data_IF_816670304068
#
_entry.id   IF_816670304068
#
_cell.length_a   1.000
_cell.length_b   1.000
_cell.length_c   1.000
_cell.angle_alpha   90.00
_cell.angle_beta   90.00
_cell.angle_gamma   90.00
#
_symmetry.space_group_name_H-M   'P 1'
#
loop_
_entity.id
_entity.type
_entity.pdbx_description
1 polymer ?
#
# COMPACT_ATOMS: atom_id res chain seq x y z
N UNK A 1 0.48 7.33 -24.32
CA UNK A 1 0.32 6.48 -22.88
C UNK A 1 0.30 7.23 -21.81
N UNK A 2 1.80 8.17 -21.68
CA UNK A 2 2.59 8.65 -20.69
C UNK A 2 1.48 10.24 -20.48
N UNK A 3 0.95 11.00 -21.81
CA UNK A 3 -0.05 12.08 -21.73
C UNK A 3 -0.84 11.49 -20.72
N UNK A 4 -1.73 10.58 -20.86
CA UNK A 4 -2.80 10.08 -20.42
C UNK A 4 -2.56 9.71 -18.91
N UNK A 5 -1.18 9.02 -18.64
CA UNK A 5 -0.95 9.19 -17.71
C UNK A 5 -0.54 10.38 -16.35
N UNK A 6 -0.34 10.90 -17.17
CA UNK A 6 0.29 12.44 -16.48
C UNK A 6 -1.15 13.04 -16.17
N UNK A 7 -2.27 12.90 -17.19
CA UNK A 7 -3.65 13.71 -16.91
C UNK A 7 -4.42 13.43 -16.09
N UNK A 8 -4.76 11.41 -16.10
CA UNK A 8 -4.79 10.80 -15.19
C UNK A 8 -4.48 10.98 -13.47
N UNK A 9 -3.19 11.29 -13.76
CA UNK A 9 -2.16 11.21 -12.56
C UNK A 9 -2.27 13.17 -11.78
N UNK A 10 -2.73 14.17 -12.63
CA UNK A 10 -3.28 15.25 -11.61
C UNK A 10 -4.52 14.94 -11.30
N UNK A 11 -5.24 14.46 -12.00
CA UNK A 11 -6.79 14.62 -11.19
C UNK A 11 -7.06 14.01 -10.10
N UNK A 12 -6.10 14.36 -8.99
CA UNK A 12 -5.73 13.78 -7.50
C UNK A 12 -6.65 14.91 -6.96
N UNK A 13 -8.12 14.91 -7.21
CA UNK A 13 -8.94 16.25 -6.56
C UNK A 13 -9.14 16.63 -5.19
N UNK A 14 -8.61 16.13 -4.47
CA UNK A 14 -8.66 15.93 -2.55
C UNK A 14 -8.10 16.78 -1.82
N UNK A 15 -6.89 16.35 -1.67
CA UNK A 15 -5.89 17.41 -0.60
C UNK A 15 -4.77 17.93 -0.96
N UNK A 16 -4.49 19.35 -0.77
CA UNK A 16 -3.07 19.79 -0.82
C UNK A 16 -1.73 18.79 -0.02
N UNK A 17 -0.66 18.64 -0.51
CA UNK A 17 0.42 18.71 0.89
C UNK A 17 0.59 19.72 2.06
N UNK A 18 0.17 18.84 2.70
CA UNK A 18 0.63 19.32 4.22
C UNK A 18 -1.18 20.57 4.89
N UNK A 19 -2.16 19.76 4.84
CA UNK A 19 -3.12 20.16 5.35
C UNK A 19 -3.38 19.31 6.95
N UNK A 20 -3.09 18.63 7.19
CA UNK A 20 -2.91 17.78 8.24
C UNK A 20 -2.29 18.57 9.75
N UNK A 21 -3.35 18.95 10.50
CA UNK A 21 -2.62 19.17 12.03
C UNK A 21 -1.51 18.75 12.51
N UNK A 22 -0.22 18.80 12.85
CA UNK A 22 0.65 18.26 13.04
C UNK A 22 1.30 18.19 14.21
N UNK A 23 -0.17 18.30 15.10
CA UNK A 23 -0.11 18.08 17.11
C UNK A 23 -0.81 16.80 17.28
N UNK A 24 -1.53 15.91 16.11
CA UNK A 24 -2.06 14.57 16.67
C UNK A 24 -1.46 13.77 16.91
N UNK A 25 -1.45 12.77 17.71
CA UNK A 25 -1.10 12.13 18.45
C UNK A 25 -0.71 10.88 17.39
N UNK A 26 0.47 10.29 16.79
CA UNK A 26 0.38 8.90 16.20
C UNK A 26 0.21 7.98 16.87
N UNK A 27 -0.92 7.25 16.66
CA UNK A 27 -1.02 6.04 17.13
C UNK A 27 -1.85 4.94 16.02
N UNK A 28 -0.62 3.83 16.52
CA UNK A 28 -1.61 2.67 15.17
C UNK A 28 -2.55 2.43 15.48
N UNK A 29 -3.50 2.41 14.50
CA UNK A 29 -5.18 1.75 14.36
C UNK A 29 -5.19 1.18 13.33
N UNK A 30 -6.68 0.30 13.12
CA UNK A 30 -6.91 -0.13 12.37
C UNK A 30 -8.04 0.84 11.70
N UNK A 31 -8.23 0.85 10.28
CA UNK A 31 -9.15 1.34 9.47
C UNK A 31 -8.76 3.02 9.08
N UNK A 32 -9.57 4.00 9.23
CA UNK A 32 -9.17 5.02 8.70
C UNK A 32 -8.42 5.84 9.62
N UNK A 33 -7.43 7.03 9.03
CA UNK A 33 -7.45 7.69 10.14
C UNK A 33 -8.38 8.65 10.24
N UNK A 34 -8.85 9.57 11.36
CA UNK A 34 -9.69 11.01 11.20
C UNK A 34 -9.34 12.01 10.55
N UNK A 35 -9.61 12.74 9.81
CA UNK A 35 -9.46 13.93 9.11
C UNK A 35 -8.70 13.55 7.93
N UNK A 36 -7.98 12.55 7.71
CA UNK A 36 -7.46 12.10 6.64
C UNK A 36 -8.57 11.46 5.39
N UNK A 37 -9.05 12.17 4.61
CA UNK A 37 -9.83 11.09 3.89
C UNK A 37 -8.82 10.26 2.39
N UNK A 38 -9.96 9.46 1.90
CA UNK A 38 -9.26 9.08 0.57
C UNK A 38 -8.76 10.08 -0.42
N UNK A 39 -7.77 9.84 -1.26
CA UNK A 39 -7.01 11.12 -1.95
C UNK A 39 -6.15 11.68 -1.74
N UNK A 40 -6.18 11.99 -0.18
CA UNK A 40 -4.72 12.86 -0.06
C UNK A 40 -3.37 12.25 -0.36
N UNK A 41 -2.51 13.03 -0.93
CA UNK A 41 -1.47 13.15 -1.18
C UNK A 41 -0.59 13.85 -0.24
N UNK A 42 0.84 12.84 -0.42
CA UNK A 42 2.18 13.31 0.24
C UNK A 42 2.94 13.48 -0.61
N UNK A 43 4.07 14.53 -0.56
CA UNK A 43 5.26 14.18 -1.67
C UNK A 43 5.99 13.58 -1.24
N UNK A 44 6.22 12.94 -0.09
CA UNK A 44 7.42 11.96 0.41
C UNK A 44 6.74 11.16 1.89
N UNK A 45 7.67 9.60 1.18
CA UNK A 45 7.10 8.73 2.53
C UNK A 45 7.17 9.47 3.89
N UNK A 46 8.24 10.03 3.85
CA UNK A 46 8.52 10.76 5.45
C UNK A 46 6.92 11.49 6.18
N UNK A 47 6.51 12.55 5.42
CA UNK A 47 5.38 12.82 5.19
C UNK A 47 4.56 11.99 5.77
N UNK A 48 3.83 11.28 4.79
CA UNK A 48 2.98 9.91 4.37
C UNK A 48 2.91 9.33 6.50
N UNK A 49 4.55 9.38 6.42
CA UNK A 49 4.27 8.41 7.94
C UNK A 49 4.52 9.47 8.70
N UNK A 50 4.53 10.69 8.76
CA UNK A 50 4.37 11.78 9.97
C UNK A 50 2.88 11.86 9.74
N UNK A 51 2.34 12.13 8.59
CA UNK A 51 0.66 11.76 8.84
C UNK A 51 0.05 10.50 9.51
N UNK A 52 0.66 9.36 10.02
CA UNK A 52 0.17 8.33 10.63
C UNK A 52 -0.84 7.68 9.44
N UNK A 53 -1.09 7.69 8.50
CA UNK A 53 -1.82 7.08 7.54
C UNK A 53 -0.64 5.61 7.15
N UNK A 54 0.98 5.65 6.88
CA UNK A 54 1.58 4.49 7.07
C UNK A 54 3.02 5.17 7.62
N UNK A 55 2.83 4.53 9.30
CA UNK A 55 3.98 4.51 9.57
C UNK A 55 5.37 4.24 9.80
N UNK A 56 4.98 2.95 8.92
CA UNK A 56 7.01 2.59 8.33
C UNK A 56 7.26 3.19 7.64
N UNK A 57 8.49 3.57 7.86
CA UNK A 57 9.30 4.89 6.82
C UNK A 57 9.89 4.10 5.64
N UNK A 58 10.13 2.84 5.83
CA UNK A 58 10.95 2.02 4.96
C UNK A 58 10.01 1.27 4.50
N UNK A 59 9.87 -0.06 5.03
CA UNK A 59 9.01 -1.30 5.04
C UNK A 59 7.48 -0.82 4.13
N UNK A 60 7.48 -1.71 3.31
CA UNK A 60 6.23 -2.16 2.52
C UNK A 60 4.89 -2.26 3.02
N UNK A 61 4.97 -3.05 4.69
CA UNK A 61 3.87 -3.24 5.20
C UNK A 61 4.09 -2.41 6.83
N UNK A 62 3.33 -2.06 7.18
CA UNK A 62 3.10 -1.90 8.82
C UNK A 62 2.34 -2.60 9.85
N UNK A 63 2.81 -3.22 10.49
CA UNK A 63 1.86 -4.64 10.87
C UNK A 63 1.35 -3.92 12.60
N UNK A 64 0.57 -4.67 13.17
CA UNK A 64 -0.09 -4.54 14.13
C UNK A 64 -0.50 -6.37 14.84
N UNK A 65 -1.21 -5.79 15.87
CA UNK A 65 -1.34 -7.24 17.20
C UNK A 65 -2.12 -7.98 16.30
N UNK A 66 -3.48 -7.39 15.52
CA UNK A 66 -4.38 -7.86 15.05
C UNK A 66 -4.17 -8.25 13.27
N UNK A 67 -3.68 -8.21 12.80
CA UNK A 67 -3.12 -8.34 11.37
C UNK A 67 -2.23 -6.52 10.97
N UNK A 68 -2.70 -6.43 9.17
CA UNK A 68 -1.49 -5.31 8.90
C UNK A 68 -2.43 -3.93 9.12
N UNK A 69 -2.12 -2.93 9.73
CA UNK A 69 -2.72 -1.52 9.54
C UNK A 69 -2.70 -0.77 8.51
N UNK A 70 -1.11 -1.33 7.85
CA UNK A 70 -1.36 -0.19 6.23
C UNK A 70 -0.55 -1.24 5.19
N UNK A 71 -0.45 -0.90 4.39
CA UNK A 71 0.51 -0.99 3.18
C UNK A 71 1.11 -0.18 2.24
N UNK A 72 2.25 0.08 1.51
CA UNK A 72 2.52 1.31 0.74
C UNK A 72 3.03 0.24 -0.47
N UNK A 73 2.46 0.50 -1.95
CA UNK A 73 3.08 -0.05 -3.14
C UNK A 73 4.10 1.28 -3.30
N UNK A 74 5.38 0.94 -3.93
CA UNK A 74 6.05 2.02 -4.44
C UNK A 74 7.20 1.31 -5.56
N UNK A 75 6.86 0.42 -6.56
CA UNK A 75 7.83 -0.43 -7.38
C UNK A 75 8.65 -1.28 -7.16
N UNK A 76 9.06 -1.73 -5.58
CA UNK A 76 9.85 -2.47 -5.03
C UNK A 76 9.66 -4.05 -5.71
N UNK A 77 8.33 -4.28 -6.23
CA UNK A 77 7.99 -5.92 -6.09
C UNK A 77 6.83 -5.71 -7.54
N UNK A 78 6.90 -6.57 -8.41
CA UNK A 78 5.74 -6.57 -9.64
C UNK A 78 4.64 -6.93 -9.22
N UNK A 79 4.45 -5.58 -8.42
CA UNK A 79 2.92 -6.42 -7.74
C UNK A 79 1.62 -5.88 -9.08
N UNK A 80 0.67 -6.66 -8.94
CA UNK A 80 -0.76 -6.57 -10.25
C UNK A 80 -2.07 -5.53 -9.08
N UNK A 81 -1.37 -4.61 -9.94
CA UNK A 81 -2.63 -3.85 -9.40
C UNK A 81 -3.91 -3.44 -10.35
N UNK A 82 -5.03 -3.98 -10.02
CA UNK A 82 -6.62 -3.57 -10.98
C UNK A 82 -6.99 -2.37 -10.37
N UNK A 83 -7.00 -1.66 -9.53
CA UNK A 83 -7.51 -0.47 -8.60
C UNK A 83 -7.78 -1.04 -7.29
N UNK A 84 -9.12 -2.04 -7.61
CA UNK A 84 -10.31 -1.93 -6.76
C UNK A 84 -9.76 -3.42 -5.67
N UNK A 85 -8.82 -4.22 -6.75
CA UNK A 85 -8.03 -5.48 -6.58
C UNK A 85 -6.74 -5.18 -6.92
N UNK A 86 -6.09 -5.89 -6.02
CA UNK A 86 -4.43 -5.91 -5.64
C UNK A 86 -3.95 -6.66 -5.20
N UNK A 87 -3.04 -7.46 -6.10
CA UNK A 87 -2.35 -8.62 -5.75
C UNK A 87 -1.08 -7.96 -5.40
N UNK A 88 -0.35 -8.18 -4.17
CA UNK A 88 0.44 -7.62 -3.03
C UNK A 88 1.47 -8.70 -2.79
N UNK A 89 2.68 -8.46 -2.98
CA UNK A 89 3.83 -9.30 -2.73
C UNK A 89 4.34 -9.15 -1.33
N UNK A 90 4.82 -9.91 -0.77
CA UNK A 90 4.43 -9.96 0.70
C UNK A 90 6.22 -9.74 0.41
N UNK A 91 7.17 -8.82 2.23
CA UNK A 91 8.35 -8.27 2.05
C UNK A 91 9.52 -10.00 2.46
N UNK A 92 10.46 -9.74 2.69
CA UNK A 92 11.85 -10.22 2.74
C UNK A 92 12.03 -11.23 1.13
N UNK A 93 13.35 -11.67 1.04
CA UNK A 93 14.18 -12.56 0.30
C UNK A 93 14.87 -11.27 -0.43
N UNK A 94 15.14 -10.37 -0.04
CA UNK A 94 16.26 -9.69 -0.31
C UNK A 94 16.68 -9.02 1.06
N UNK A 95 18.75 -9.22 0.60
CA UNK A 95 19.38 -8.14 2.05
C UNK A 95 19.85 -7.38 2.21
N UNK A 96 19.19 -6.21 1.30
CA UNK A 96 19.72 -4.64 1.58
C UNK A 96 18.43 -4.23 2.07
N UNK A 97 17.64 -4.37 2.54
CA UNK A 97 16.72 -4.07 3.71
C UNK A 97 15.50 -3.77 2.85
N UNK A 98 15.39 -4.91 1.63
CA UNK A 98 14.18 -4.91 0.79
C UNK A 98 14.41 -4.20 -0.64
N UNK A 99 15.75 -3.67 -1.00
CA UNK A 99 16.26 -2.94 -1.54
C UNK A 99 16.98 -4.15 -2.75
N UNK A 100 17.17 -3.84 -3.77
CA UNK A 100 17.95 -4.61 -5.05
C UNK A 100 17.12 -5.77 -5.13
N UNK A 101 17.90 -7.39 -6.38
CA UNK A 101 17.09 -8.05 -6.86
C UNK A 101 16.95 -9.44 -5.52
N UNK A 102 16.19 -10.06 -5.47
CA UNK A 102 15.52 -11.32 -4.62
C UNK A 102 17.09 -12.31 -4.46
N UNK A 103 17.25 -12.46 -3.18
CA UNK A 103 19.02 -13.52 -3.23
C UNK A 103 17.94 -15.22 -2.06
N UNK A 104 16.91 -14.78 -1.84
CA UNK A 104 16.01 -16.04 -1.35
C UNK A 104 14.82 -16.03 -1.06
N UNK A 105 14.00 -16.58 -0.29
CA UNK A 105 12.61 -17.53 -0.35
C UNK A 105 11.95 -16.30 0.43
N UNK A 106 10.86 -15.93 0.51
CA UNK A 106 9.97 -15.31 1.51
C UNK A 106 9.95 -16.29 2.38
N UNK A 107 9.27 -15.79 3.56
CA UNK A 107 8.46 -16.62 4.50
C UNK A 107 7.56 -15.98 5.00
N UNK A 108 6.34 -17.35 5.14
CA UNK A 108 5.24 -16.40 6.01
C UNK A 108 5.56 -16.16 7.61
N UNK A 109 6.41 -16.91 8.06
CA UNK A 109 6.74 -16.35 9.62
C UNK A 109 7.23 -15.07 9.14
N UNK A 110 8.08 -14.15 8.30
CA UNK A 110 8.29 -12.95 8.32
C UNK A 110 7.01 -12.27 8.91
N UNK A 111 7.39 -11.18 9.94
CA UNK A 111 6.16 -10.64 11.07
C UNK A 111 5.14 -9.32 9.72
N UNK A 112 6.01 -9.22 9.21
CA UNK A 112 5.32 -8.29 8.09
C UNK A 112 4.23 -9.27 7.42
N UNK A 113 4.74 -10.34 6.62
CA UNK A 113 3.73 -11.18 6.32
C UNK A 113 2.55 -11.61 6.87
N UNK A 114 3.05 -12.33 8.12
CA UNK A 114 2.69 -13.10 9.45
C UNK A 114 1.60 -12.18 9.31
N UNK A 115 1.37 -10.58 9.57
CA UNK A 115 0.68 -9.68 10.01
C UNK A 115 -0.67 -9.22 8.66
N UNK A 116 -0.07 -9.59 7.27
CA UNK A 116 -1.42 -9.85 6.42
C UNK A 116 -2.15 -11.24 6.62
N UNK A 117 -1.25 -11.94 6.57
CA UNK A 117 -1.77 -13.58 6.84
C UNK A 117 -3.01 -13.30 8.00
N UNK A 118 -2.68 -12.77 9.23
CA UNK A 118 -3.28 -12.49 10.34
C UNK A 118 -4.73 -11.50 9.85
N UNK A 119 -4.81 -10.59 8.85
CA UNK A 119 -5.71 -9.74 8.37
C UNK A 119 -6.75 -10.86 7.60
N UNK A 120 -6.43 -12.01 7.27
CA UNK A 120 -7.22 -12.75 6.88
C UNK A 120 -8.39 -13.20 7.65
N UNK A 121 -7.82 -13.66 8.60
CA UNK A 121 -8.59 -14.50 9.96
C UNK A 121 -9.76 -13.23 10.48
N UNK A 122 -8.92 -12.30 10.93
CA UNK A 122 -9.20 -11.02 11.70
C UNK A 122 -10.15 -9.45 10.73
N UNK A 123 -10.09 -10.11 9.54
CA UNK A 123 -10.60 -8.72 8.76
C UNK A 123 -10.61 -7.88 8.71
N UNK A 124 -9.92 -7.52 9.77
CA UNK A 124 -9.32 -6.04 10.12
C UNK A 124 -8.70 -5.53 8.84
N UNK A 125 -9.37 -4.05 8.37
CA UNK A 125 -8.77 -3.34 7.64
C UNK A 125 -7.39 -3.00 6.93
N UNK A 126 -7.19 -2.92 6.04
CA UNK A 126 -5.31 -2.47 5.67
C UNK A 126 -5.74 -1.23 4.54
N UNK A 127 -4.98 0.21 5.49
CA UNK A 127 -5.13 0.83 4.70
C UNK A 127 -4.31 0.59 3.24
N UNK A 128 -4.48 1.22 1.93
CA UNK A 128 -3.53 1.24 0.70
C UNK A 128 -2.76 2.40 0.35
N UNK A 129 -2.01 2.66 0.58
CA UNK A 129 -1.14 3.40 -0.28
C UNK A 129 -0.45 3.56 -1.17
N UNK A 130 -0.56 4.47 -2.69
CA UNK A 130 0.02 4.15 -3.92
C UNK A 130 0.85 5.20 -3.80
N UNK A 131 2.19 4.87 -4.22
CA UNK A 131 3.47 5.81 -4.52
C UNK A 131 3.56 5.81 -6.06
N UNK A 132 4.01 6.79 -6.75
CA UNK A 132 4.20 7.26 -7.97
C UNK A 132 5.26 6.69 -8.74
N UNK A 133 6.25 6.60 -7.83
CA UNK A 133 7.35 5.32 -8.65
C UNK A 133 7.13 4.47 -8.99
N UNK A 134 5.35 3.68 -8.95
CA UNK A 134 5.14 2.54 -9.28
C UNK A 134 4.75 2.73 -10.87
N UNK A 135 4.64 1.47 -11.48
CA UNK A 135 4.42 1.84 -13.45
C UNK A 135 2.91 1.49 -13.38
N UNK A 136 1.73 1.00 -12.08
CA UNK A 136 0.59 0.94 -12.24
C UNK A 136 -0.30 2.03 -12.59
N UNK A 137 -1.05 1.96 -13.42
CA UNK A 137 -2.37 2.89 -13.84
C UNK A 137 -2.67 3.55 -13.02
N UNK A 138 -2.78 3.12 -11.80
CA UNK A 138 -3.82 3.32 -10.60
C UNK A 138 -2.73 4.43 -9.78
N UNK A 139 -1.17 4.49 -10.10
CA UNK A 139 -0.41 5.01 -8.84
C UNK A 139 -0.82 6.84 -9.29
N UNK A 140 -0.38 7.55 -8.28
CA UNK A 140 -0.58 8.83 -8.61
C UNK A 140 0.95 9.37 -9.61
N UNK A 141 1.25 10.48 -9.74
CA UNK A 141 2.12 10.97 -10.57
C UNK A 141 3.29 10.77 -10.31
N UNK A 142 3.30 11.37 -8.66
CA UNK A 142 4.43 11.76 -7.99
C UNK A 142 3.89 11.50 -6.48
N UNK A 143 4.93 11.08 -5.93
CA UNK A 143 4.48 11.54 -4.05
C UNK A 143 3.54 9.93 -3.99
N UNK A 144 2.94 10.31 -2.54
CA UNK A 144 1.82 9.26 -1.69
C UNK A 144 0.57 9.31 -1.47
N UNK A 145 -0.57 8.77 -2.16
CA UNK A 145 -1.65 8.76 -2.05
C UNK A 145 -2.31 7.51 -1.45
N UNK A 146 -3.35 8.04 -0.18
CA UNK A 146 -4.18 6.98 0.68
C UNK A 146 -5.16 6.19 -0.40
N UNK A 147 -5.33 5.41 -0.60
CA UNK A 147 -6.85 5.06 -1.67
C UNK A 147 -7.44 4.10 -1.15
N UNK A 148 -7.43 4.16 0.11
CA UNK A 148 -8.67 3.80 1.41
C UNK A 148 -8.37 2.47 1.85
N UNK A 149 -9.71 1.94 2.33
CA UNK A 149 -9.40 0.95 2.86
C UNK A 149 -9.94 -0.62 2.09
N UNK A 150 -8.60 -1.93 2.08
CA UNK A 150 -9.20 -2.84 1.66
C UNK A 150 -9.16 -3.98 2.75
N UNK A 151 -9.37 -5.06 2.23
CA UNK A 151 -9.52 -6.53 3.24
C UNK A 151 -8.31 -7.35 2.34
N UNK A 152 -8.17 -8.40 3.45
CA UNK A 152 -7.43 -9.39 3.14
C UNK A 152 -7.63 -10.24 2.76
N UNK A 153 -8.12 -11.05 1.16
CA UNK A 153 -8.75 -12.10 1.30
C UNK A 153 -8.73 -13.26 0.72
N UNK A 154 -7.10 -13.54 0.82
CA UNK A 154 -6.48 -14.70 -0.03
C UNK A 154 -5.12 -14.22 0.11
N UNK A 155 -4.06 -15.79 0.29
CA UNK A 155 -2.64 -15.41 0.48
C UNK A 155 -2.32 -16.70 -0.19
N UNK A 156 -1.06 -16.50 -1.16
CA UNK A 156 -0.67 -18.18 -1.74
C UNK A 156 0.97 -17.86 -1.51
N UNK A 157 1.31 -18.87 -1.98
CA UNK A 157 3.06 -19.14 -2.71
C UNK A 157 2.98 -19.21 -4.01
N UNK A 158 4.19 -18.08 -4.81
CA UNK A 158 4.17 -18.32 -6.02
C UNK A 158 5.75 -17.83 -6.04
N UNK A 159 6.08 -17.94 -7.29
CA UNK A 159 7.68 -17.98 -8.18
C UNK A 159 7.50 -16.64 -8.52
N UNK A 160 8.79 -16.00 -8.18
CA UNK A 160 9.16 -15.14 -8.86
C UNK A 160 9.99 -15.15 -10.40
N UNK A 161 10.39 -13.87 -10.91
CA UNK A 161 11.01 -14.37 -12.61
C UNK A 161 13.00 -15.03 -12.60
N UNK A 162 13.18 -14.64 -11.11
CA UNK A 162 14.40 -15.57 -11.16
C UNK A 162 14.51 -16.42 -9.82
N UNK A 163 13.09 -17.35 -9.89
CA UNK A 163 13.15 -18.65 -9.20
C UNK A 163 13.09 -18.50 -7.60
N UNK A 164 12.78 -17.76 -7.28
CA UNK A 164 12.64 -17.37 -5.81
C UNK A 164 10.89 -17.56 -5.44
N UNK A 165 10.89 -18.03 -4.54
CA UNK A 165 9.42 -18.24 -3.56
C UNK A 165 8.89 -16.75 -2.86
N UNK A 166 8.02 -16.27 -3.91
CA UNK A 166 7.28 -15.21 -2.87
C UNK A 166 6.27 -15.36 -2.32
N UNK A 167 5.47 -14.52 -1.36
CA UNK A 167 4.09 -14.65 -1.03
C UNK A 167 3.34 -13.56 -1.65
N UNK A 168 1.89 -13.96 -2.42
CA UNK A 168 1.25 -12.56 -2.46
C UNK A 168 0.19 -13.15 -1.85
N UNK A 169 -0.43 -12.07 -1.61
CA UNK A 169 -1.38 -11.36 -1.01
C UNK A 169 -2.90 -10.65 -2.34
N UNK A 170 -3.95 -10.92 -2.08
CA UNK A 170 -4.95 -10.36 -2.80
C UNK A 170 -5.70 -9.40 -1.76
N UNK A 171 -5.53 -8.33 -1.83
CA UNK A 171 -6.73 -7.41 -1.03
C UNK A 171 -7.37 -7.19 -2.46
N UNK A 172 -8.67 -6.80 -1.67
CA UNK A 172 -9.76 -5.92 -2.20
C UNK A 172 -10.41 -4.74 -1.40
N UNK A 173 -10.81 -4.02 -2.18
CA UNK A 173 -11.06 -2.30 -1.85
C UNK A 173 -12.57 -2.29 -1.04
N UNK A 174 -12.72 -2.16 -0.06
CA UNK A 174 -14.52 -2.21 0.96
C UNK A 174 -14.83 -1.28 0.33
N UNK A 175 -16.31 -1.05 -0.03
CA UNK A 175 -17.48 -0.36 -0.12
C UNK A 175 -17.63 0.39 0.97
N UNK A 176 -18.49 1.44 0.74
CA UNK A 176 -18.59 2.65 1.10
C UNK A 176 -17.96 3.68 2.52
N UNK A 177 -16.96 3.78 1.45
CA UNK A 177 -16.23 4.54 1.48
C UNK A 177 -16.02 5.70 0.29
N UNK A 178 -15.34 6.88 0.21
CA UNK A 178 -14.94 7.51 -0.60
C UNK A 178 -14.75 7.26 -1.89
N UNK A 179 -15.34 7.60 -2.88
CA UNK A 179 -14.91 6.85 -4.48
C UNK A 179 -13.10 7.30 -4.30
N UNK A 180 -12.96 5.77 -5.03
CA UNK A 180 -11.46 5.60 -5.94
C UNK A 180 -10.99 6.66 -6.49
N UNK A 181 -9.50 7.31 -5.75
CA UNK A 181 -9.20 8.50 -6.30
C UNK A 181 -8.47 8.52 -7.68
N UNK A 182 -9.13 7.35 -8.53
CA UNK A 182 -8.36 7.16 -9.73
C UNK A 182 -9.51 6.22 -10.56
N UNK A 183 -9.29 6.94 -12.36
CA UNK A 183 -10.12 6.06 -13.28
C UNK A 183 -10.45 4.67 -13.48
N UNK A 184 -11.08 4.05 -13.31
CA UNK A 184 -11.68 2.71 -13.63
C UNK A 184 -10.31 2.13 -14.93
N UNK A 185 -9.69 1.49 -14.99
CA UNK A 185 -9.52 1.30 -16.36
C UNK A 185 -9.90 0.63 -17.28
N UNK A 186 -10.55 1.46 -18.62
CA UNK A 186 -11.88 1.04 -19.21
C UNK A 186 -11.29 -0.25 -20.08
#
# INVERSE_FOLDING_TARGET
>A
MEAKRRELAQQTHLFAPGVLDSKRPLKDAYGPVNGIPVGCTWPSRGECSQAGVHRAFRAGICGGPDGAYSICTSGGYDDKDEGDVLIYTGTGGRDNFGSGPMTHDQSRKHLQNAALIRSIETGQPVRVIRGGASTSPYAPYNGYRYDGLYRVVDEWESENRDGFKIIQFRLERLPNQSPAPYNKAT
#
